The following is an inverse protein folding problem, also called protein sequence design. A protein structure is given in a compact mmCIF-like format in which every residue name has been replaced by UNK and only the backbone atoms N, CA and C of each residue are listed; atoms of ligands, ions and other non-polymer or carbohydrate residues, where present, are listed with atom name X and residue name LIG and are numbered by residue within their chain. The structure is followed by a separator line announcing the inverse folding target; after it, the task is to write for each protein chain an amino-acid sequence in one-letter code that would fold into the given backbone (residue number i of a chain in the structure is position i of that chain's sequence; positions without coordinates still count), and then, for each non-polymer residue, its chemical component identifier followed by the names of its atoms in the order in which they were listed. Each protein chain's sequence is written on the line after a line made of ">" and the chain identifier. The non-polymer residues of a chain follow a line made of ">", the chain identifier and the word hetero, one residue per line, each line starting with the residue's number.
data_IF_834646781150
#
_entry.id   IF_834646781150
#
_cell.length_a   1.000
_cell.length_b   1.000
_cell.length_c   1.000
_cell.angle_alpha   90.00
_cell.angle_beta   90.00
_cell.angle_gamma   90.00
#
_symmetry.space_group_name_H-M   'P 1'
#
loop_
_entity.id
_entity.type
_entity.pdbx_description
1 polymer ?
#
# COMPACT_ATOMS: atom_id res chain seq x y z
N UNK A 1 -4.78 32.33 8.05
CA UNK A 1 -4.28 31.09 7.77
C UNK A 1 -4.87 30.36 8.65
N UNK A 2 -5.08 28.63 8.46
CA UNK A 2 -6.33 28.21 9.00
C UNK A 2 -4.38 27.17 9.30
N UNK A 3 -4.42 26.54 10.62
CA UNK A 3 -3.20 25.52 11.27
C UNK A 3 -4.32 24.24 11.72
N UNK A 4 -4.08 22.74 11.25
CA UNK A 4 -4.53 22.01 11.42
C UNK A 4 -3.37 20.91 11.80
N UNK A 5 -4.09 20.00 13.03
CA UNK A 5 -3.00 19.76 13.82
C UNK A 5 -3.43 18.16 14.12
N UNK A 6 -2.80 17.22 13.00
CA UNK A 6 -3.22 15.71 13.00
C UNK A 6 -3.46 15.28 14.47
N UNK A 7 -3.23 15.04 14.89
CA UNK A 7 -3.22 14.92 16.54
C UNK A 7 -4.89 14.84 17.22
N UNK A 8 -4.84 16.36 17.30
CA UNK A 8 -6.09 16.69 17.62
C UNK A 8 -7.13 17.38 17.25
N UNK A 9 -7.10 17.98 15.91
CA UNK A 9 -8.35 17.96 15.16
C UNK A 9 -9.08 16.95 14.53
N UNK A 10 -10.09 17.11 14.11
CA UNK A 10 -10.97 16.12 13.62
C UNK A 10 -11.44 16.83 12.36
N UNK A 11 -10.87 16.31 11.45
CA UNK A 11 -11.18 16.60 9.76
C UNK A 11 -12.27 15.95 9.21
N UNK A 12 -13.14 16.60 9.07
CA UNK A 12 -14.72 15.96 8.28
C UNK A 12 -15.07 16.28 6.96
N UNK A 13 -15.19 15.77 5.51
CA UNK A 13 -15.87 16.34 4.74
C UNK A 13 -17.39 15.72 4.67
N UNK A 14 -18.30 16.79 3.97
CA UNK A 14 -19.81 16.19 3.87
C UNK A 14 -20.10 15.68 5.38
N UNK A 15 -19.66 16.20 6.64
CA UNK A 15 -20.08 15.32 7.70
C UNK A 15 -18.86 13.94 8.06
N UNK A 16 -18.33 13.18 7.25
CA UNK A 16 -17.80 12.23 7.53
C UNK A 16 -16.38 12.00 7.86
N UNK A 17 -16.20 12.22 9.35
CA UNK A 17 -14.75 11.94 9.61
C UNK A 17 -13.82 11.37 8.93
N UNK A 18 -12.77 12.10 8.11
CA UNK A 18 -11.55 11.96 7.51
C UNK A 18 -10.57 11.23 8.32
N UNK A 19 -10.27 10.04 8.52
CA UNK A 19 -9.37 9.45 9.51
C UNK A 19 -8.03 8.99 8.96
N UNK A 20 -7.01 9.88 9.81
CA UNK A 20 -5.33 9.65 9.09
C UNK A 20 -5.08 8.85 9.61
N UNK A 21 -4.96 7.24 8.53
CA UNK A 21 -4.32 6.12 8.73
C UNK A 21 -2.99 6.20 9.18
N UNK A 22 -2.46 5.68 10.19
CA UNK A 22 -0.96 4.98 9.78
C UNK A 22 -0.34 4.75 8.66
N UNK A 23 0.95 5.52 8.94
CA UNK A 23 1.95 5.08 7.09
C UNK A 23 2.64 3.91 7.55
N UNK A 24 2.76 2.55 6.46
CA UNK A 24 3.21 1.66 6.70
C UNK A 24 4.42 1.30 5.45
N UNK A 25 5.22 0.87 5.76
CA UNK A 25 6.30 0.82 4.62
C UNK A 25 6.75 -0.83 4.47
N UNK A 26 6.29 -1.67 3.70
CA UNK A 26 7.22 -2.99 3.95
C UNK A 26 7.76 -3.64 2.62
N UNK A 27 9.08 -3.92 3.30
CA UNK A 27 10.03 -5.32 2.64
C UNK A 27 9.41 -6.41 2.21
N UNK A 28 8.95 -6.59 0.95
CA UNK A 28 8.41 -8.31 0.21
C UNK A 28 9.31 -8.46 -0.40
N UNK A 29 10.20 -10.16 -0.05
CA UNK A 29 10.95 -11.03 -0.98
C UNK A 29 9.69 -11.62 -1.47
N UNK A 30 9.02 -11.17 -3.05
CA UNK A 30 7.95 -11.69 -3.88
C UNK A 30 8.83 -13.12 -4.52
N UNK A 31 8.18 -14.13 -4.20
CA UNK A 31 8.47 -15.35 -4.70
C UNK A 31 8.00 -15.18 -6.75
N UNK A 32 8.48 -16.30 -7.44
CA UNK A 32 8.19 -16.50 -8.58
C UNK A 32 6.17 -17.06 -8.20
N UNK A 33 5.84 -16.92 -9.61
CA UNK A 33 4.35 -17.64 -9.49
C UNK A 33 3.20 -17.02 -9.45
N UNK A 34 3.51 -16.00 -8.66
CA UNK A 34 2.60 -14.97 -7.90
C UNK A 34 2.75 -13.29 -8.84
N UNK A 35 1.70 -13.15 -9.38
CA UNK A 35 0.49 -11.27 -9.72
C UNK A 35 0.97 -10.49 -8.88
N UNK A 36 2.07 -9.47 -9.56
CA UNK A 36 2.07 -8.12 -8.69
C UNK A 36 0.15 -7.46 -8.63
N UNK A 37 -0.49 -7.98 -7.85
CA UNK A 37 -1.73 -7.34 -7.69
C UNK A 37 -2.40 -7.41 -6.60
N UNK A 38 -3.58 -6.38 -5.93
CA UNK A 38 -4.54 -7.18 -4.78
C UNK A 38 -5.27 -7.86 -5.25
N UNK A 39 -6.23 -7.82 -6.20
CA UNK A 39 -6.65 -9.04 -6.86
C UNK A 39 -6.43 -9.21 -8.38
N UNK A 40 -6.92 -10.60 -8.43
CA UNK A 40 -6.62 -11.33 -9.72
C UNK A 40 -7.60 -12.03 -10.07
N UNK A 41 -8.44 -12.30 -11.18
CA UNK A 41 -9.22 -13.27 -11.33
C UNK A 41 -8.73 -14.68 -11.53
N UNK A 42 -7.53 -14.93 -11.70
CA UNK A 42 -7.12 -15.80 -13.14
C UNK A 42 -5.51 -16.86 -11.92
N UNK A 43 -5.12 -15.83 -11.30
CA UNK A 43 -4.11 -16.35 -10.89
C UNK A 43 -4.18 -15.42 -9.45
N UNK A 44 -2.94 -16.49 -8.30
CA UNK A 44 -2.24 -16.09 -7.11
C UNK A 44 -1.82 -14.66 -7.37
N UNK A 45 -1.96 -13.85 -6.42
CA UNK A 45 -0.99 -12.66 -6.30
C UNK A 45 -0.79 -12.42 -5.03
N UNK A 46 -0.02 -11.38 -5.15
CA UNK A 46 1.15 -11.39 -3.67
C UNK A 46 0.74 -11.26 -2.75
N UNK A 47 -1.01 -10.48 -2.44
CA UNK A 47 -1.28 -10.11 -1.39
C UNK A 47 -1.84 -11.77 -0.44
N UNK A 48 -2.17 -12.69 -1.10
CA UNK A 48 -2.93 -13.76 -0.61
C UNK A 48 -1.18 -14.55 0.26
N UNK A 49 -0.15 -14.04 0.11
CA UNK A 49 1.00 -14.37 0.81
C UNK A 49 1.36 -13.64 2.33
N UNK A 50 0.29 -12.71 2.66
CA UNK A 50 0.87 -11.35 3.37
C UNK A 50 -0.34 -12.44 4.59
N UNK A 51 0.44 -11.98 5.86
CA UNK A 51 -0.29 -12.23 7.16
C UNK A 51 -1.65 -11.22 6.81
N UNK A 52 -2.77 -11.87 7.46
CA UNK A 52 -3.83 -10.66 7.56
C UNK A 52 -3.91 -8.95 8.44
N UNK A 53 -2.89 -9.11 9.14
CA UNK A 53 -2.34 -8.12 9.84
C UNK A 53 -2.01 -7.06 8.24
N UNK A 54 -1.56 -7.36 7.55
CA UNK A 54 -0.82 -6.64 6.23
C UNK A 54 -2.05 -6.12 5.56
N UNK A 55 -3.09 -6.69 5.56
CA UNK A 55 -4.32 -6.55 4.72
C UNK A 55 -5.09 -5.58 5.71
N UNK A 56 -5.27 -5.20 6.80
CA UNK A 56 -5.86 -4.69 7.50
C UNK A 56 -5.05 -3.03 8.04
N UNK A 57 -3.62 -3.20 7.73
CA UNK A 57 -3.03 -2.33 7.31
C UNK A 57 -3.47 -1.12 6.05
N UNK A 58 -3.73 -2.02 5.27
CA UNK A 58 -4.42 -1.43 3.88
C UNK A 58 -3.05 -1.16 2.47
N UNK A 59 -2.15 -1.98 3.40
CA UNK A 59 -0.84 -1.74 2.33
C UNK A 59 -1.06 -2.59 1.05
N UNK A 60 -0.68 -2.04 -0.20
CA UNK A 60 -0.96 -2.06 -1.75
C UNK A 60 0.84 -1.97 -2.34
N UNK A 61 1.07 -3.27 -3.16
CA UNK A 61 2.26 -3.13 -4.24
C UNK A 61 2.61 -1.81 -4.94
N UNK A 62 4.14 -1.54 -4.69
CA UNK A 62 4.70 -0.28 -5.23
C UNK A 62 5.55 -1.04 -6.19
N UNK A 63 4.98 -0.42 -7.70
CA UNK A 63 5.60 -0.86 -9.10
C UNK A 63 4.91 -2.61 -9.00
N UNK A 64 5.57 -2.88 -10.30
CA UNK A 64 5.73 -4.08 -10.36
C UNK A 64 6.79 -4.51 -10.89
N UNK A 65 6.62 -6.20 -10.24
CA UNK A 65 7.50 -7.31 -11.06
C UNK A 65 6.66 -8.63 -11.80
N UNK A 66 7.52 -8.84 -12.60
CA UNK A 66 6.77 -9.95 -13.54
C UNK A 66 6.41 -11.35 -12.63
N UNK A 67 5.34 -12.33 -13.25
CA UNK A 67 4.90 -13.25 -12.45
C UNK A 67 6.05 -13.96 -12.16
N UNK A 68 6.99 -14.84 -13.17
CA UNK A 68 8.24 -15.25 -12.94
C UNK A 68 9.41 -14.50 -12.58
N UNK A 69 9.15 -13.09 -12.23
CA UNK A 69 10.54 -12.44 -11.28
C UNK A 69 9.94 -12.61 -9.62
N UNK A 70 11.39 -12.94 -9.31
CA UNK A 70 11.97 -12.95 -7.90
C UNK A 70 12.59 -11.71 -7.22
N UNK A 71 12.14 -11.39 -6.17
CA UNK A 71 13.21 -9.92 -5.73
C UNK A 71 11.97 -9.23 -4.87
N UNK A 72 13.08 -8.18 -4.26
CA UNK A 72 12.09 -6.93 -3.44
C UNK A 72 11.19 -6.45 -4.31
N UNK A 73 10.03 -6.45 -3.58
CA UNK A 73 9.01 -5.64 -3.97
C UNK A 73 8.46 -4.34 -2.41
N UNK A 74 8.42 -3.24 -2.87
CA UNK A 74 7.80 -2.83 -1.32
C UNK A 74 6.24 -2.78 -1.60
N UNK A 75 5.78 -2.64 -0.34
CA UNK A 75 4.37 -2.17 0.20
C UNK A 75 3.78 -0.91 0.34
N UNK A 76 2.95 -0.55 0.61
CA UNK A 76 2.43 0.66 1.14
C UNK A 76 1.39 1.08 1.01
N UNK A 77 0.79 1.61 1.87
CA UNK A 77 -0.93 2.61 2.35
C UNK A 77 -0.13 3.92 1.69
N UNK A 78 0.87 4.40 1.81
CA UNK A 78 1.49 5.86 1.34
C UNK A 78 1.55 5.92 -0.63
N UNK A 79 0.36 5.94 -0.92
CA UNK A 79 0.08 6.08 -2.23
C UNK A 79 0.81 7.43 -3.14
N UNK A 80 1.23 8.19 -2.21
CA UNK A 80 2.01 9.25 -2.63
C UNK A 80 3.68 9.01 -3.02
N UNK A 81 3.83 8.83 -1.41
CA UNK A 81 5.14 7.83 -1.51
C UNK A 81 5.54 7.01 -2.48
N UNK A 82 4.60 6.07 -2.52
CA UNK A 82 4.60 4.78 -3.24
C UNK A 82 4.64 6.01 -4.83
N UNK A 83 3.71 6.35 -5.33
CA UNK A 83 4.14 7.07 -6.37
C UNK A 83 5.51 8.02 -7.09
N UNK A 84 5.95 8.88 -5.77
CA UNK A 84 7.47 9.17 -5.99
C UNK A 84 8.51 7.84 -6.07
N UNK A 85 8.69 7.17 -5.64
CA UNK A 85 9.25 5.84 -5.76
C UNK A 85 9.36 5.29 -7.18
N UNK A 86 7.98 4.79 -8.10
CA UNK A 86 7.69 4.23 -9.62
C UNK A 86 8.31 5.56 -10.47
N UNK A 87 8.42 6.90 -10.29
CA UNK A 87 8.22 8.19 -11.08
C UNK A 87 10.27 8.13 -10.66
N UNK A 88 10.79 8.32 -9.69
CA UNK A 88 12.07 9.02 -9.01
C UNK A 88 12.08 10.27 -8.94
N UNK A 89 10.98 10.60 -8.20
CA UNK A 89 11.40 12.05 -8.15
C UNK A 89 10.70 12.38 -6.16
#
# INVERSE_FOLDING_TARGET
>A
DIHVDIESDVITVDGQVVNTKQQYYVKFHKPKGYVTAVEDANHPVVMDLLPPEYIKMGVVPVGRLDKDTEGLLLLTNDGVWGHSIINGN
#
